data_IF_347301152738
#
_entry.id   IF_347301152738
#
_cell.length_a   1.000
_cell.length_b   1.000
_cell.length_c   1.000
_cell.angle_alpha   90.00
_cell.angle_beta   90.00
_cell.angle_gamma   90.00
#
_symmetry.space_group_name_H-M   'P 1'
#
loop_
_entity.id
_entity.type
_entity.pdbx_description
1 polymer ?
#
# COMPACT_ATOMS: atom_id res chain seq x y z
N UNK A 1 0.05 -23.80 99.53
CA UNK A 1 -0.95 -23.83 97.53
C UNK A 1 0.47 -22.64 97.16
N UNK A 2 1.37 -22.64 96.96
CA UNK A 2 1.48 -22.97 95.51
C UNK A 2 1.86 -21.95 94.07
N UNK A 3 2.84 -21.74 93.82
CA UNK A 3 2.92 -20.81 92.67
C UNK A 3 2.11 -20.32 91.29
N UNK A 4 2.26 -19.25 90.24
CA UNK A 4 4.07 -19.13 89.82
C UNK A 4 3.78 -18.14 89.19
N UNK A 5 5.16 -17.65 88.70
CA UNK A 5 5.42 -16.60 87.87
C UNK A 5 5.19 -16.27 86.41
N UNK A 6 4.62 -15.64 85.72
CA UNK A 6 5.21 -15.99 84.08
C UNK A 6 5.44 -14.19 83.68
N UNK A 7 6.65 -14.27 83.29
CA UNK A 7 7.20 -13.03 82.46
C UNK A 7 6.49 -13.37 80.84
N UNK A 8 5.98 -12.48 80.25
CA UNK A 8 6.32 -11.95 78.56
C UNK A 8 6.63 -11.06 78.01
N UNK A 9 7.67 -11.77 77.09
CA UNK A 9 8.75 -11.61 76.43
C UNK A 9 8.71 -10.21 75.21
N UNK A 10 9.23 -9.22 75.09
CA UNK A 10 9.16 -8.43 73.72
C UNK A 10 9.69 -9.46 72.63
N UNK A 11 8.83 -9.46 71.70
CA UNK A 11 9.40 -10.14 70.31
C UNK A 11 9.30 -8.79 69.14
N UNK A 12 10.87 -8.31 68.62
CA UNK A 12 11.07 -7.54 67.86
C UNK A 12 11.10 -8.11 66.71
N UNK A 13 10.01 -7.85 65.77
CA UNK A 13 9.66 -8.10 64.68
C UNK A 13 10.99 -7.60 63.31
N UNK A 14 12.01 -7.45 62.95
CA UNK A 14 12.65 -6.78 62.00
C UNK A 14 11.73 -6.73 60.78
N UNK A 15 11.35 -5.87 60.34
CA UNK A 15 10.65 -5.88 58.78
C UNK A 15 12.06 -5.18 58.26
N UNK A 16 12.23 -6.34 57.14
CA UNK A 16 13.19 -5.74 55.96
C UNK A 16 12.66 -5.58 54.86
N UNK A 17 12.98 -3.90 54.78
CA UNK A 17 12.16 -3.59 53.64
C UNK A 17 13.03 -3.46 52.55
N UNK A 18 12.43 -4.52 51.98
CA UNK A 18 12.93 -5.07 50.17
C UNK A 18 12.90 -3.17 49.50
N UNK A 19 14.11 -2.89 49.14
CA UNK A 19 13.63 -2.03 48.22
C UNK A 19 13.17 -2.88 46.84
N UNK A 20 12.06 -1.93 45.54
CA UNK A 20 11.29 -2.51 44.54
C UNK A 20 12.58 -2.43 43.52
N UNK A 21 12.89 -3.83 42.52
CA UNK A 21 14.12 -3.95 42.09
C UNK A 21 13.09 -3.04 41.04
N UNK A 22 14.07 -1.83 40.38
CA UNK A 22 13.40 -1.41 38.75
C UNK A 22 14.02 -2.44 37.86
N UNK A 23 12.62 -2.81 37.44
CA UNK A 23 12.77 -3.83 36.40
C UNK A 23 13.16 -2.51 35.33
N UNK A 24 14.78 -2.99 34.71
CA UNK A 24 14.64 -2.40 33.14
C UNK A 24 14.12 -3.62 32.67
N UNK A 25 12.49 -2.78 32.34
CA UNK A 25 11.91 -3.68 30.90
C UNK A 25 12.51 -2.80 29.68
N UNK A 26 14.23 -3.27 29.26
CA UNK A 26 13.98 -3.34 27.86
C UNK A 26 12.99 -4.52 27.08
N UNK A 27 11.76 -4.28 27.24
CA UNK A 27 10.61 -4.97 26.36
C UNK A 27 11.55 -4.82 24.76
N UNK A 28 12.53 -5.60 24.19
CA UNK A 28 13.21 -5.83 23.30
C UNK A 28 11.92 -6.78 22.25
N UNK A 29 10.63 -6.24 22.04
CA UNK A 29 9.61 -6.86 21.42
C UNK A 29 10.33 -7.15 19.90
N UNK A 30 10.41 -8.53 19.85
CA UNK A 30 11.10 -9.15 18.74
C UNK A 30 10.52 -8.56 17.65
N UNK A 31 11.57 -8.01 16.73
CA UNK A 31 11.13 -7.69 15.82
C UNK A 31 11.10 -8.52 14.14
N UNK A 32 9.57 -8.04 13.76
CA UNK A 32 9.95 -9.19 12.45
C UNK A 32 11.05 -8.96 11.80
N UNK A 33 11.34 -7.15 11.21
CA UNK A 33 12.57 -7.67 10.70
C UNK A 33 13.14 -6.23 11.10
N UNK A 34 14.51 -7.01 11.58
CA UNK A 34 15.28 -5.89 12.64
C UNK A 34 16.16 -4.98 11.77
N UNK A 35 16.28 -5.39 10.29
CA UNK A 35 16.83 -4.50 9.33
C UNK A 35 16.31 -3.39 9.37
N UNK A 36 15.25 -3.36 9.47
CA UNK A 36 14.13 -1.90 8.82
C UNK A 36 13.77 -0.92 10.51
N UNK A 37 14.06 0.32 10.29
CA UNK A 37 13.86 1.09 11.14
C UNK A 37 12.71 1.87 11.08
N UNK A 38 12.22 2.16 9.98
CA UNK A 38 10.91 3.10 9.64
C UNK A 38 10.20 2.62 8.29
N UNK A 39 9.35 3.35 7.96
CA UNK A 39 8.49 3.36 7.04
C UNK A 39 8.54 4.99 5.72
N UNK A 40 9.29 4.49 4.36
CA UNK A 40 8.82 5.62 3.37
C UNK A 40 7.49 5.48 3.05
N UNK A 41 6.59 5.97 3.05
CA UNK A 41 4.85 6.01 2.39
C UNK A 41 5.02 7.43 0.88
N UNK A 42 4.34 6.94 -0.35
CA UNK A 42 4.37 7.39 -1.48
C UNK A 42 2.62 7.88 -1.56
N UNK A 43 2.73 8.86 -1.52
CA UNK A 43 0.80 9.05 -1.62
C UNK A 43 0.51 10.53 -2.74
N UNK A 44 -0.54 10.92 -3.28
CA UNK A 44 -0.95 11.73 -3.88
C UNK A 44 -2.01 12.74 -2.75
N UNK A 45 -2.25 14.37 -3.05
CA UNK A 45 -3.49 14.73 -2.62
C UNK A 45 -4.37 15.20 -4.13
N UNK A 46 -6.09 14.43 -3.37
CA UNK A 46 -6.87 15.23 -4.12
C UNK A 46 -7.61 16.15 -5.08
N UNK A 47 -6.43 17.06 -4.23
CA UNK A 47 -6.38 18.34 -5.37
C UNK A 47 -5.15 18.75 -5.93
N UNK A 48 -4.45 18.09 -5.52
CA UNK A 48 -2.92 18.55 -6.66
C UNK A 48 -2.32 17.04 -6.76
N UNK A 49 -2.70 16.69 -7.61
CA UNK A 49 -2.29 15.24 -8.09
C UNK A 49 -0.89 15.01 -8.82
N UNK A 50 0.37 14.90 -7.59
CA UNK A 50 1.74 14.72 -7.27
C UNK A 50 2.16 13.84 -6.50
N UNK A 51 3.44 13.28 -6.48
CA UNK A 51 3.88 12.64 -5.79
C UNK A 51 4.20 13.33 -4.35
N UNK A 52 3.61 12.78 -3.32
CA UNK A 52 4.54 13.63 -2.14
C UNK A 52 4.95 12.45 -0.88
N UNK A 53 5.60 12.00 -0.38
CA UNK A 53 6.81 11.54 0.36
C UNK A 53 6.25 11.48 1.82
N UNK A 54 6.17 10.76 2.94
CA UNK A 54 6.01 10.53 4.01
C UNK A 54 7.16 9.92 4.72
N UNK A 55 7.10 10.06 5.43
CA UNK A 55 8.59 8.98 6.73
C UNK A 55 8.18 9.07 7.63
N UNK A 56 8.23 7.79 8.34
CA UNK A 56 7.62 7.51 9.60
C UNK A 56 8.03 7.95 10.63
N UNK A 57 7.46 8.44 11.82
CA UNK A 57 7.72 8.70 12.97
C UNK A 57 8.88 7.50 13.40
N UNK A 58 10.27 7.43 13.86
CA UNK A 58 10.84 6.44 13.88
C UNK A 58 10.41 4.98 13.17
N UNK A 59 10.09 3.94 14.31
CA UNK A 59 9.45 2.39 13.76
C UNK A 59 8.17 1.83 13.63
N UNK A 60 7.43 3.22 13.43
CA UNK A 60 5.76 3.05 13.93
C UNK A 60 5.47 3.11 12.31
N UNK A 61 4.27 2.11 12.00
CA UNK A 61 4.01 1.92 10.80
C UNK A 61 2.70 2.49 10.53
N UNK A 62 2.02 3.62 11.62
CA UNK A 62 0.75 4.52 11.47
C UNK A 62 1.03 5.69 11.49
N UNK A 63 2.63 6.30 12.17
CA UNK A 63 2.98 7.56 12.36
C UNK A 63 3.59 7.60 11.79
N UNK A 64 3.32 9.18 10.70
CA UNK A 64 4.64 10.11 9.67
C UNK A 64 4.79 11.43 9.68
N UNK A 65 5.39 11.81 9.28
CA UNK A 65 5.41 13.34 8.94
C UNK A 65 5.50 13.49 7.35
N UNK A 66 5.14 14.38 6.77
CA UNK A 66 5.67 15.30 5.41
C UNK A 66 7.37 15.40 5.15
N UNK A 67 7.68 15.09 4.09
CA UNK A 67 8.81 15.30 4.13
C UNK A 67 8.73 16.42 2.94
N UNK A 68 9.93 17.30 2.72
CA UNK A 68 10.20 18.56 1.71
C UNK A 68 9.26 19.24 2.36
N UNK A 69 8.68 19.69 3.43
CA UNK A 69 8.03 20.72 3.78
C UNK A 69 6.16 20.20 3.45
N UNK A 70 6.01 19.06 3.07
CA UNK A 70 4.94 19.08 2.45
C UNK A 70 4.53 19.18 1.24
N UNK A 71 5.46 19.73 0.24
CA UNK A 71 5.97 20.00 -0.94
C UNK A 71 5.81 18.42 -1.58
N UNK A 72 5.63 18.92 -3.01
CA UNK A 72 5.74 17.45 -3.78
C UNK A 72 7.30 17.06 -3.63
N UNK A 73 7.74 15.91 -4.42
CA UNK A 73 8.72 15.14 -4.74
C UNK A 73 8.96 15.12 -6.20
N UNK A 74 7.60 14.14 -6.53
CA UNK A 74 7.64 14.50 -8.37
C UNK A 74 6.24 14.88 -9.19
N UNK A 75 6.50 15.90 -9.76
CA UNK A 75 5.67 16.67 -10.32
C UNK A 75 5.58 16.69 -11.75
N UNK A 76 4.49 15.79 -11.90
CA UNK A 76 4.71 15.10 -13.41
C UNK A 76 4.08 16.53 -14.86
N UNK A 77 4.94 16.53 -15.75
CA UNK A 77 4.57 17.56 -17.03
C UNK A 77 4.15 17.02 -18.30
N UNK A 78 4.42 15.65 -18.28
CA UNK A 78 3.87 14.96 -19.24
C UNK A 78 2.86 14.54 -19.38
N UNK A 79 2.16 13.70 -20.62
CA UNK A 79 0.25 12.98 -19.99
C UNK A 79 -0.76 13.86 -19.87
N UNK A 80 -1.45 13.76 -18.49
CA UNK A 80 -2.46 14.91 -18.37
C UNK A 80 -1.29 15.61 -17.28
N UNK A 81 -0.39 15.49 -16.71
CA UNK A 81 0.56 16.44 -15.97
C UNK A 81 -0.24 16.44 -14.43
N UNK A 82 -0.82 15.17 -14.09
CA UNK A 82 -1.52 14.84 -12.93
C UNK A 82 -1.23 13.24 -12.66
N UNK A 83 -0.71 12.73 -11.79
CA UNK A 83 -0.81 11.84 -11.19
C UNK A 83 -1.11 11.05 -9.91
N UNK A 84 -1.77 10.25 -9.83
CA UNK A 84 -2.44 9.32 -8.76
C UNK A 84 -2.00 7.90 -8.56
N UNK A 85 -2.86 7.62 -7.67
CA UNK A 85 -2.39 6.25 -6.89
C UNK A 85 -0.88 5.59 -7.23
N UNK A 86 0.22 6.65 -6.71
CA UNK A 86 1.68 6.58 -7.19
C UNK A 86 1.63 5.19 -5.85
N UNK A 87 2.83 3.74 -6.46
CA UNK A 87 2.86 2.67 -5.90
C UNK A 87 4.68 2.97 -6.09
N UNK A 88 4.75 2.73 -4.85
CA UNK A 88 6.82 2.98 -4.35
C UNK A 88 6.71 1.41 -4.94
N UNK A 89 7.68 0.51 -5.40
CA UNK A 89 8.08 -0.56 -5.90
C UNK A 89 9.67 -1.26 -5.86
N UNK A 90 9.64 -1.92 -4.81
CA UNK A 90 11.12 -2.42 -4.27
C UNK A 90 11.99 -3.22 -5.56
N UNK A 91 13.36 -3.14 -5.92
CA UNK A 91 13.80 -3.69 -6.98
C UNK A 91 13.72 -4.90 -6.69
N UNK A 92 13.35 -6.17 -7.71
CA UNK A 92 13.37 -7.81 -6.99
C UNK A 92 14.77 -8.19 -8.01
N UNK A 93 15.06 -9.42 -7.64
CA UNK A 93 16.10 -10.42 -7.96
C UNK A 93 17.59 -9.56 -7.87
N UNK A 94 18.59 -9.08 -8.72
CA UNK A 94 19.74 -8.36 -8.64
C UNK A 94 19.78 -6.56 -8.42
N UNK A 95 18.51 -6.21 -8.31
CA UNK A 95 17.82 -4.76 -8.02
C UNK A 95 17.70 -4.49 -6.30
N UNK A 96 17.15 -5.55 -6.09
CA UNK A 96 16.68 -5.97 -4.52
C UNK A 96 17.79 -4.73 -3.45
N UNK A 97 17.25 -3.62 -2.96
CA UNK A 97 17.95 -2.88 -1.83
C UNK A 97 18.86 -2.17 -2.68
N UNK A 98 18.56 -1.87 -3.58
CA UNK A 98 19.63 -1.22 -4.94
C UNK A 98 19.06 -0.15 -5.55
N UNK A 99 17.58 -0.53 -5.93
CA UNK A 99 16.93 0.27 -6.91
C UNK A 99 15.34 0.13 -6.65
N UNK A 100 14.63 1.70 -6.71
CA UNK A 100 13.43 1.60 -6.25
C UNK A 100 12.86 2.07 -7.95
N UNK A 101 11.40 1.80 -8.50
CA UNK A 101 10.41 2.65 -9.14
C UNK A 101 9.30 3.23 -8.16
N UNK A 102 8.72 3.97 -9.03
CA UNK A 102 7.64 4.78 -9.11
C UNK A 102 6.48 4.55 -10.10
N UNK A 103 5.47 3.88 -9.80
CA UNK A 103 4.45 3.77 -10.90
C UNK A 103 3.28 4.73 -10.44
N UNK A 104 2.37 5.70 -11.25
CA UNK A 104 1.00 5.73 -11.13
C UNK A 104 0.19 6.33 -12.20
N UNK A 105 -1.03 6.06 -11.87
CA UNK A 105 -2.31 6.42 -12.83
C UNK A 105 -1.90 7.55 -13.76
N UNK A 106 -2.09 7.72 -14.50
CA UNK A 106 -1.56 9.49 -15.78
C UNK A 106 -3.43 10.00 -15.77
N UNK A 107 -2.83 10.52 -14.51
CA UNK A 107 -4.71 11.45 -14.60
C UNK A 107 -4.83 12.83 -13.51
N UNK A 108 -5.10 13.71 -14.19
CA UNK A 108 -5.62 14.84 -13.36
C UNK A 108 -6.70 15.23 -13.87
N UNK A 109 -7.87 15.44 -13.12
CA UNK A 109 -9.29 15.56 -13.02
C UNK A 109 -9.79 16.98 -12.94
N UNK A 110 -10.43 17.67 -13.63
CA UNK A 110 -10.83 18.65 -13.33
C UNK A 110 -10.17 19.55 -14.47
N UNK A 111 -8.84 19.06 -14.91
CA UNK A 111 -8.05 20.18 -15.72
C UNK A 111 -8.29 20.29 -17.33
N UNK A 112 -8.32 21.36 -17.73
CA UNK A 112 -8.57 21.37 -19.34
C UNK A 112 -6.81 21.56 -19.82
N UNK A 113 -6.33 20.13 -20.10
CA UNK A 113 -5.48 19.71 -20.93
C UNK A 113 -5.44 20.58 -22.09
N UNK A 114 -4.10 20.95 -22.33
CA UNK A 114 -3.52 21.57 -23.75
C UNK A 114 -3.85 20.66 -24.78
N UNK A 115 -4.60 20.82 -25.75
CA UNK A 115 -4.96 20.21 -27.02
C UNK A 115 -6.13 18.98 -26.27
N UNK A 116 -6.52 18.77 -25.93
CA UNK A 116 -7.82 18.34 -25.29
C UNK A 116 -8.90 19.62 -25.51
N UNK A 117 -9.94 19.29 -26.34
CA UNK A 117 -10.79 20.69 -26.07
C UNK A 117 -11.90 19.92 -24.83
N UNK A 118 -11.50 19.35 -23.97
CA UNK A 118 -12.40 18.67 -22.96
C UNK A 118 -11.40 19.00 -21.08
N UNK A 119 -12.48 19.30 -20.76
CA UNK A 119 -12.35 19.54 -18.95
C UNK A 119 -12.59 18.00 -18.78
N UNK A 120 -10.92 17.35 -18.24
CA UNK A 120 -10.98 16.12 -17.82
C UNK A 120 -11.97 15.96 -16.91
N UNK A 121 -13.27 15.11 -17.17
CA UNK A 121 -14.10 14.58 -16.36
C UNK A 121 -14.04 13.00 -15.92
N UNK A 122 -14.60 12.61 -14.80
CA UNK A 122 -14.88 11.39 -14.55
C UNK A 122 -15.15 10.38 -15.54
N UNK A 123 -16.38 10.64 -16.39
CA UNK A 123 -16.66 9.91 -17.57
C UNK A 123 -15.72 10.15 -18.75
N UNK A 124 -15.38 11.04 -18.89
CA UNK A 124 -13.85 11.17 -20.00
C UNK A 124 -12.66 9.85 -19.67
N UNK A 125 -12.36 10.13 -18.56
CA UNK A 125 -11.72 9.92 -17.87
C UNK A 125 -11.83 7.83 -18.00
N UNK A 126 -12.49 7.67 -18.02
CA UNK A 126 -13.07 6.01 -18.15
C UNK A 126 -13.54 5.53 -19.16
N UNK A 127 -13.62 6.53 -19.91
CA UNK A 127 -13.89 6.15 -21.57
C UNK A 127 -12.68 6.05 -22.85
N UNK A 128 -11.98 7.62 -22.62
CA UNK A 128 -11.12 8.10 -23.60
C UNK A 128 -9.65 8.17 -22.48
N UNK A 129 -9.44 7.71 -20.98
CA UNK A 129 -8.35 7.93 -20.10
C UNK A 129 -6.87 7.43 -20.74
N UNK A 130 -5.77 8.09 -20.04
CA UNK A 130 -4.39 6.99 -20.42
C UNK A 130 -4.77 5.85 -20.19
N UNK A 131 -4.19 5.73 -21.66
CA UNK A 131 -3.58 3.60 -21.59
C UNK A 131 -2.07 3.35 -20.70
N UNK A 132 -1.76 4.84 -20.37
CA UNK A 132 0.25 4.34 -19.70
C UNK A 132 0.09 4.88 -18.41
N UNK A 133 0.74 4.33 -17.33
CA UNK A 133 1.19 4.46 -16.59
C UNK A 133 2.62 5.20 -16.37
N UNK A 134 2.93 6.43 -15.49
CA UNK A 134 4.45 7.11 -14.85
C UNK A 134 5.11 5.82 -14.90
N UNK A 135 6.18 6.04 -14.97
CA UNK A 135 7.49 5.83 -14.01
C UNK A 135 8.46 6.58 -14.04
N UNK A 136 8.82 6.18 -12.76
CA UNK A 136 10.22 7.16 -12.39
C UNK A 136 11.07 5.65 -11.74
N UNK A 137 12.40 6.22 -11.87
CA UNK A 137 13.29 5.16 -11.07
C UNK A 137 14.39 5.72 -10.21
N UNK A 138 14.78 4.88 -9.01
CA UNK A 138 16.20 5.67 -8.18
C UNK A 138 17.00 5.05 -7.78
N UNK A 139 18.03 5.11 -7.16
CA UNK A 139 19.06 4.20 -6.62
C UNK A 139 19.62 4.15 -5.44
N UNK A 140 18.45 5.41 -4.80
CA UNK A 140 19.05 6.15 -3.67
C UNK A 140 17.53 6.27 -2.59
N UNK A 141 16.29 6.42 -3.53
CA UNK A 141 15.02 6.99 -3.00
C UNK A 141 15.00 8.35 -2.48
N UNK A 142 16.16 9.31 -2.89
CA UNK A 142 16.54 10.35 -3.34
C UNK A 142 16.18 11.24 -4.36
N UNK A 143 17.70 10.49 -5.40
CA UNK A 143 17.53 11.10 -6.78
C UNK A 143 16.82 10.52 -7.56
N UNK A 144 15.27 10.95 -8.15
CA UNK A 144 15.21 10.18 -9.16
C UNK A 144 15.01 10.58 -10.54
N UNK A 145 14.94 9.83 -11.94
CA UNK A 145 15.18 9.97 -12.94
C UNK A 145 14.20 10.78 -13.72
N UNK A 146 14.04 10.79 -14.73
CA UNK A 146 12.90 11.68 -15.28
C UNK A 146 11.44 10.65 -15.91
N UNK A 147 10.80 11.20 -15.85
CA UNK A 147 9.63 10.81 -16.07
C UNK A 147 9.38 10.25 -17.15
N UNK A 148 8.57 9.16 -17.03
CA UNK A 148 8.24 8.27 -18.02
C UNK A 148 7.05 7.81 -18.76
N UNK A 149 6.51 8.14 -19.75
CA UNK A 149 4.50 7.84 -19.49
C UNK A 149 4.95 6.52 -20.94
N UNK A 150 4.26 5.22 -19.92
CA UNK A 150 4.66 3.55 -20.49
C UNK A 150 3.02 3.44 -21.45
N UNK A 151 2.66 3.20 -22.48
CA UNK A 151 1.60 2.37 -22.92
C UNK A 151 1.63 1.05 -22.42
N UNK A 152 0.48 0.26 -21.60
CA UNK A 152 1.05 -0.67 -21.35
C UNK A 152 -0.22 -1.57 -21.34
N UNK A 153 -1.52 -0.71 -22.32
CA UNK A 153 -3.01 -1.70 -22.88
C UNK A 153 -3.21 -1.06 -23.76
N UNK A 154 -3.74 -2.22 -24.53
CA UNK A 154 -4.44 -1.70 -25.66
C UNK A 154 -5.73 -1.12 -26.30
N UNK A 155 -5.77 -0.38 -27.52
CA UNK A 155 -6.44 0.65 -27.96
C UNK A 155 -8.21 0.40 -27.72
N UNK A 156 -8.57 -1.14 -27.45
CA UNK A 156 -9.96 -0.82 -27.13
C UNK A 156 -10.27 -1.00 -25.67
N UNK A 157 -9.35 -0.36 -24.56
CA UNK A 157 -9.37 -0.38 -23.24
C UNK A 157 -9.83 1.26 -23.22
N UNK A 158 -10.73 1.72 -22.12
CA UNK A 158 -11.35 3.03 -21.82
C UNK A 158 -9.83 3.63 -21.01
N UNK A 159 -9.22 2.85 -19.97
CA UNK A 159 -8.28 3.67 -19.01
C UNK A 159 -7.37 2.51 -18.56
N UNK A 160 -6.51 2.96 -17.85
CA UNK A 160 -5.40 2.62 -16.72
C UNK A 160 -4.90 3.08 -15.23
N UNK A 161 -5.88 2.20 -14.46
CA UNK A 161 -5.87 3.04 -13.29
C UNK A 161 -5.45 2.11 -12.47
N UNK A 162 -4.89 3.16 -10.84
CA UNK A 162 -4.40 2.26 -9.88
C UNK A 162 -3.04 1.20 -10.31
N UNK A 163 -2.22 1.37 -10.83
CA UNK A 163 -0.87 1.14 -11.36
C UNK A 163 -0.45 0.16 -10.41
N UNK A 164 0.27 -1.25 -9.91
CA UNK A 164 0.82 -1.48 -8.60
C UNK A 164 1.82 -2.88 -8.91
N UNK A 165 2.86 -2.89 -8.77
CA UNK A 165 3.38 -3.93 -8.86
C UNK A 165 4.02 -5.09 -8.06
N UNK A 166 4.44 -6.28 -8.04
CA UNK A 166 5.27 -7.43 -7.32
C UNK A 166 5.67 -7.79 -8.01
N UNK A 167 7.36 -8.17 -7.51
CA UNK A 167 8.54 -9.70 -8.05
C UNK A 167 7.99 -10.57 -7.96
N UNK A 168 7.75 -11.63 -9.37
CA UNK A 168 7.30 -12.90 -9.06
C UNK A 168 8.51 -13.53 -9.38
N UNK A 169 9.73 -14.36 -8.33
CA UNK A 169 10.81 -14.62 -7.88
C UNK A 169 10.82 -16.18 -9.60
N UNK A 170 9.32 -16.36 -9.36
CA UNK A 170 9.50 -17.79 -10.44
C UNK A 170 9.35 -17.38 -11.78
N UNK A 171 9.54 -15.84 -12.20
CA UNK A 171 9.50 -15.45 -13.43
C UNK A 171 10.70 -14.63 -13.69
N UNK A 172 10.87 -14.35 -12.50
CA UNK A 172 12.14 -13.10 -12.81
C UNK A 172 11.99 -11.92 -13.04
N UNK A 173 10.30 -11.47 -13.10
CA UNK A 173 9.76 -10.14 -13.60
C UNK A 173 9.06 -9.47 -12.56
N UNK A 174 8.86 -8.44 -12.69
CA UNK A 174 7.64 -7.74 -11.65
C UNK A 174 6.29 -8.31 -12.78
N UNK A 175 5.07 -8.66 -12.17
CA UNK A 175 4.08 -8.73 -12.54
C UNK A 175 3.50 -7.39 -11.78
N UNK A 176 3.38 -6.70 -13.55
CA UNK A 176 2.63 -5.01 -13.17
C UNK A 176 1.06 -4.97 -13.56
N UNK A 177 0.22 -4.40 -12.35
CA UNK A 177 -1.05 -5.23 -12.97
C UNK A 177 -2.15 -3.34 -12.62
N UNK A 178 -2.95 -3.15 -13.48
CA UNK A 178 -4.06 -2.62 -13.15
C UNK A 178 -5.58 -2.32 -13.44
N UNK A 179 -6.48 -1.66 -13.16
CA UNK A 179 -7.44 -2.07 -13.25
C UNK A 179 -7.67 -1.46 -14.95
N UNK A 180 -8.71 -1.51 -15.63
CA UNK A 180 -9.04 -1.56 -16.87
C UNK A 180 -10.64 -1.91 -17.40
N UNK A 181 -10.93 -1.32 -18.19
CA UNK A 181 -12.76 -1.60 -19.13
C UNK A 181 -12.56 -1.32 -20.39
N UNK A 182 -13.11 -2.13 -21.21
CA UNK A 182 -13.09 -2.12 -22.46
C UNK A 182 -14.50 -2.32 -22.87
N UNK A 183 -14.50 -1.65 -24.58
CA UNK A 183 -15.80 -1.18 -25.43
C UNK A 183 -16.08 -2.51 -26.36
N UNK A 184 -17.12 -2.55 -26.89
CA UNK A 184 -17.22 -3.49 -27.73
C UNK A 184 -15.78 -2.81 -28.99
N UNK A 185 -15.05 -4.14 -29.68
CA UNK A 185 -14.16 -3.64 -30.84
C UNK A 185 -14.71 -2.56 -31.74
N UNK A 186 -16.02 -2.87 -31.96
CA UNK A 186 -16.87 -2.24 -33.08
C UNK A 186 -17.29 -0.75 -32.60
N UNK A 187 -17.43 -0.16 -31.43
CA UNK A 187 -17.77 0.66 -30.86
C UNK A 187 -16.09 1.67 -30.60
N UNK A 188 -15.30 2.48 -31.80
CA UNK A 188 -14.32 3.07 -31.93
C UNK A 188 -14.28 4.08 -30.68
N UNK A 189 -15.67 4.64 -30.72
CA UNK A 189 -15.57 5.86 -29.70
C UNK A 189 -16.16 5.80 -28.46
N UNK A 190 -16.20 4.49 -28.22
CA UNK A 190 -16.39 4.36 -26.92
C UNK A 190 -17.61 5.18 -25.82
N UNK A 191 -18.37 5.13 -26.89
CA UNK A 191 -19.87 5.81 -26.75
C UNK A 191 -20.78 4.81 -25.79
N UNK A 192 -20.56 3.94 -26.11
CA UNK A 192 -21.90 2.51 -25.74
C UNK A 192 -21.53 2.47 -24.27
N UNK A 193 -22.17 1.26 -23.89
CA UNK A 193 -21.98 0.74 -22.19
C UNK A 193 -20.78 -0.12 -22.10
N UNK A 194 -19.67 0.50 -21.23
CA UNK A 194 -18.44 -0.80 -21.33
C UNK A 194 -19.01 -2.41 -20.44
N UNK A 195 -18.04 -2.89 -20.44
CA UNK A 195 -18.20 -4.58 -19.76
C UNK A 195 -17.73 -3.55 -18.11
N UNK A 196 -17.42 -4.71 -17.09
CA UNK A 196 -17.41 -4.55 -16.15
C UNK A 196 -15.70 -4.05 -15.89
N UNK A 197 -15.33 -3.56 -14.83
CA UNK A 197 -14.16 -3.01 -15.15
C UNK A 197 -13.28 -4.44 -14.23
N UNK A 198 -12.12 -4.77 -14.62
CA UNK A 198 -11.59 -5.98 -14.58
C UNK A 198 -9.66 -5.81 -14.18
N UNK A 199 -9.10 -6.44 -13.41
CA UNK A 199 -7.53 -6.41 -13.30
C UNK A 199 -6.74 -6.89 -14.37
N UNK A 200 -6.04 -6.03 -15.44
CA UNK A 200 -4.97 -6.29 -16.48
C UNK A 200 -3.49 -6.59 -15.61
N UNK A 201 -3.01 -7.04 -16.37
CA UNK A 201 -1.37 -7.56 -15.70
C UNK A 201 -0.79 -7.53 -17.15
N UNK A 202 0.65 -7.46 -17.03
CA UNK A 202 1.79 -7.24 -17.75
C UNK A 202 2.64 -7.54 -17.01
N UNK A 203 3.84 -8.90 -17.72
CA UNK A 203 5.09 -8.95 -17.16
C UNK A 203 6.52 -7.48 -17.66
N UNK A 204 7.09 -6.85 -16.58
CA UNK A 204 8.06 -6.54 -16.99
C UNK A 204 9.57 -6.59 -16.28
N UNK A 205 10.74 -6.72 -16.41
CA UNK A 205 12.01 -6.74 -16.11
C UNK A 205 12.65 -5.43 -15.48
N UNK A 206 12.36 -4.25 -16.55
CA UNK A 206 13.03 -2.88 -16.28
C UNK A 206 12.13 -2.06 -16.12
N UNK A 207 10.12 -1.46 -16.24
CA UNK A 207 9.73 -0.85 -16.61
C UNK A 207 9.47 -0.05 -17.93
N UNK A 208 10.25 -0.62 -18.71
CA UNK A 208 10.02 0.12 -19.97
C UNK A 208 9.65 -0.85 -20.93
N UNK A 209 10.01 -2.10 -21.20
CA UNK A 209 9.58 -3.00 -21.86
C UNK A 209 8.39 -4.18 -21.23
N UNK A 210 7.17 -4.31 -22.46
CA UNK A 210 6.05 -4.63 -21.42
C UNK A 210 5.77 -6.31 -21.79
N UNK A 211 5.33 -7.29 -21.43
CA UNK A 211 4.69 -8.39 -22.25
C UNK A 211 3.15 -7.73 -22.77
N UNK A 212 2.59 -8.35 -23.75
CA UNK A 212 1.26 -8.14 -24.30
C UNK A 212 0.62 -8.24 -22.47
N UNK A 213 -0.85 -7.16 -22.39
CA UNK A 213 -1.39 -7.06 -21.41
C UNK A 213 -2.39 -8.50 -21.25
N UNK A 214 -2.25 -9.32 -20.35
CA UNK A 214 -3.27 -10.29 -20.09
C UNK A 214 -5.00 -9.98 -19.09
N UNK A 215 -5.32 -10.65 -18.75
CA UNK A 215 -6.53 -10.73 -17.74
C UNK A 215 -5.91 -11.02 -16.45
N UNK A 216 -5.93 -10.59 -15.20
CA UNK A 216 -5.63 -11.36 -14.28
C UNK A 216 -6.49 -11.48 -13.58
N UNK A 217 -7.76 -10.84 -13.05
CA UNK A 217 -8.70 -11.02 -12.14
C UNK A 217 -10.19 -10.55 -13.32
N UNK A 218 -10.82 -11.38 -13.94
CA UNK A 218 -12.33 -11.24 -14.88
C UNK A 218 -13.27 -11.39 -13.60
N UNK A 219 -13.86 -10.26 -13.14
CA UNK A 219 -14.94 -10.20 -12.61
C UNK A 219 -16.41 -10.13 -13.00
N UNK A 220 -17.14 -10.78 -12.56
CA UNK A 220 -18.83 -10.32 -13.29
C UNK A 220 -19.25 -8.93 -12.48
N UNK A 221 -18.55 -8.52 -11.50
CA UNK A 221 -18.92 -6.84 -11.09
C UNK A 221 -17.68 -6.03 -11.33
N UNK A 222 -17.84 -4.97 -11.46
CA UNK A 222 -16.73 -3.83 -11.52
C UNK A 222 -15.68 -3.79 -10.13
N UNK A 223 -14.43 -3.88 -10.79
CA UNK A 223 -13.48 -4.58 -9.59
C UNK A 223 -12.26 -3.40 -9.68
N UNK A 224 -12.12 -2.55 -8.68
CA UNK A 224 -10.72 -1.84 -9.48
C UNK A 224 -9.77 -2.23 -8.04
N UNK A 225 -8.43 -1.31 -7.68
CA UNK A 225 -7.69 -0.93 -7.00
C UNK A 225 -6.95 -2.23 -5.81
N UNK A 226 -6.38 -3.04 -7.07
CA UNK A 226 -5.67 -4.02 -6.50
C UNK A 226 -4.91 -4.14 -5.54
N UNK A 227 -4.28 -4.85 -4.63
CA UNK A 227 -2.82 -4.53 -4.34
C UNK A 227 -2.76 -5.87 -3.76
N UNK A 228 -1.43 -6.17 -3.24
CA UNK A 228 -1.00 -7.46 -3.64
C UNK A 228 0.20 -7.78 -2.80
N UNK A 229 0.40 -8.57 -1.53
CA UNK A 229 1.29 -8.37 -0.49
C UNK A 229 1.85 -9.94 -0.40
N UNK A 230 2.72 -10.49 -0.70
CA UNK A 230 3.55 -11.66 -0.12
C UNK A 230 3.34 -12.09 1.39
N UNK A 231 2.98 -13.45 1.70
CA UNK A 231 3.28 -13.45 3.12
C UNK A 231 3.94 -14.40 4.00
N UNK A 232 5.25 -14.02 3.90
CA UNK A 232 6.43 -14.84 3.90
C UNK A 232 5.56 -15.92 4.99
N UNK A 233 5.16 -15.45 6.50
CA UNK A 233 4.71 -16.53 7.54
C UNK A 233 3.82 -17.48 7.17
N UNK A 234 3.44 -17.59 6.13
CA UNK A 234 2.16 -18.57 5.83
C UNK A 234 3.07 -19.59 4.47
N UNK A 235 3.96 -19.21 3.87
CA UNK A 235 4.85 -19.91 2.78
C UNK A 235 5.32 -19.25 1.66
N UNK A 236 6.65 -19.14 0.82
CA UNK A 236 7.47 -18.21 0.06
C UNK A 236 6.33 -18.05 -1.09
N UNK A 237 5.24 -18.74 -1.06
CA UNK A 237 4.01 -18.79 -2.58
C UNK A 237 2.58 -18.30 -1.48
N UNK A 238 2.38 -17.80 -0.52
CA UNK A 238 1.73 -17.53 0.34
C UNK A 238 1.27 -15.94 0.12
N UNK A 239 0.13 -15.16 -0.81
CA UNK A 239 -0.17 -13.96 -1.17
C UNK A 239 -1.60 -13.86 -0.56
N UNK A 240 -2.00 -12.62 -0.16
CA UNK A 240 -2.74 -11.81 0.26
C UNK A 240 -3.06 -10.57 -0.82
N UNK A 241 -4.50 -10.96 -1.55
CA UNK A 241 -5.19 -9.59 -2.48
C UNK A 241 -6.35 -9.07 -1.70
N UNK A 242 -5.89 -7.25 -1.83
CA UNK A 242 -7.11 -6.44 -1.28
C UNK A 242 -7.57 -5.76 -2.43
N UNK A 243 -9.10 -6.12 -2.42
CA UNK A 243 -9.56 -5.55 -3.92
C UNK A 243 -11.18 -4.21 -3.34
N UNK A 244 -11.00 -3.64 -4.39
CA UNK A 244 -12.57 -2.82 -4.40
C UNK A 244 -13.50 -3.41 -5.27
N UNK A 245 -14.50 -3.97 -4.68
CA UNK A 245 -16.29 -3.94 -5.64
C UNK A 245 -16.58 -2.80 -5.53
N UNK A 246 -16.33 -2.11 -6.59
CA UNK A 246 -16.97 -0.65 -7.04
C UNK A 246 -18.49 -1.01 -6.81
N UNK A 247 -19.41 -1.92 -7.53
CA UNK A 247 -20.90 -2.23 -7.30
C UNK A 247 -21.24 -2.14 -5.46
N UNK A 248 -21.02 -3.05 -5.49
CA UNK A 248 -20.72 -2.87 -3.32
C UNK A 248 -20.37 -1.91 -3.03
N UNK A 249 -19.77 -1.11 -3.53
CA UNK A 249 -18.75 -0.14 -2.98
C UNK A 249 -17.73 -0.69 -1.14
N UNK A 250 -17.43 -1.87 -1.54
CA UNK A 250 -16.31 -1.82 -0.31
C UNK A 250 -15.14 -2.91 -0.89
N UNK A 251 -14.35 -2.83 0.36
CA UNK A 251 -12.85 -3.36 0.13
C UNK A 251 -12.71 -4.94 0.62
N UNK A 252 -12.68 -5.96 -0.31
CA UNK A 252 -12.54 -7.41 0.63
C UNK A 252 -11.26 -7.72 0.59
N UNK A 253 -10.92 -9.18 0.90
CA UNK A 253 -9.36 -9.84 0.85
C UNK A 253 -9.46 -11.43 0.18
N UNK A 254 -8.98 -11.62 -0.10
CA UNK A 254 -8.20 -13.14 -0.32
C UNK A 254 -6.73 -13.51 -0.38
N UNK A 255 -6.78 -14.52 -0.39
CA UNK A 255 -5.64 -15.45 -0.05
C UNK A 255 -5.67 -16.35 -0.55
N UNK A 256 -4.43 -16.51 -1.21
CA UNK A 256 -3.58 -17.66 -2.13
C UNK A 256 -2.71 -18.33 -1.17
N UNK A 257 -2.42 -20.12 -0.81
CA UNK A 257 -1.06 -20.61 -0.86
C UNK A 257 -0.37 -21.13 -1.46
N UNK A 258 -1.02 -21.01 -2.78
CA UNK A 258 -0.20 -21.30 -4.37
C UNK A 258 0.02 -20.80 -5.39
N UNK A 259 -0.05 -19.69 -5.14
CA UNK A 259 1.02 -18.59 -5.81
C UNK A 259 0.73 -17.39 -6.23
N UNK A 260 0.36 -16.01 -7.19
CA UNK A 260 -0.21 -15.53 -7.96
C UNK A 260 -1.58 -16.05 -8.48
N UNK A 261 -1.07 -16.53 -9.29
CA UNK A 261 -2.29 -17.44 -9.90
C UNK A 261 -3.16 -18.48 -10.01
N UNK A 262 -3.18 -19.02 -8.22
CA UNK A 262 -3.24 -19.84 -7.17
C UNK A 262 -4.79 -19.80 -7.08
N UNK A 263 -5.39 -20.72 -6.31
CA UNK A 263 -6.75 -20.66 -5.58
C UNK A 263 -6.77 -19.75 -4.83
N UNK A 264 -7.53 -18.83 -4.87
CA UNK A 264 -7.89 -17.56 -4.08
C UNK A 264 -9.24 -17.70 -3.21
N UNK A 265 -8.89 -17.80 -2.17
CA UNK A 265 -10.26 -18.07 -0.82
C UNK A 265 -10.70 -16.85 -0.33
N UNK A 266 -11.63 -16.53 -0.23
CA UNK A 266 -12.28 -15.39 1.48
C UNK A 266 -12.01 -15.65 2.49
N UNK A 267 -11.00 -15.27 3.59
CA UNK A 267 -10.96 -15.59 4.66
C UNK A 267 -12.02 -15.10 5.57
N UNK A 268 -12.77 -15.84 6.14
CA UNK A 268 -14.23 -15.35 6.63
C UNK A 268 -15.60 -15.51 5.99
N UNK A 269 -15.42 -16.55 4.70
CA UNK A 269 -16.62 -16.84 3.81
C UNK A 269 -16.60 -16.12 2.32
N UNK A 270 -16.77 -16.02 1.78
CA UNK A 270 -17.42 -15.34 -0.01
C UNK A 270 -18.47 -13.91 0.16
N UNK A 271 -19.15 -13.96 1.40
CA UNK A 271 -19.16 -12.59 1.83
C UNK A 271 -18.82 -11.24 2.37
N UNK A 272 -17.60 -11.93 2.98
CA UNK A 272 -16.99 -11.03 3.90
C UNK A 272 -16.31 -10.08 3.28
N UNK A 273 -15.99 -8.83 3.96
CA UNK A 273 -15.53 -7.75 3.73
C UNK A 273 -14.88 -6.70 4.86
N UNK A 274 -13.95 -6.12 4.52
CA UNK A 274 -13.11 -5.53 5.48
C UNK A 274 -14.04 -4.38 5.65
N UNK A 275 -14.17 -3.31 4.85
CA UNK A 275 -14.93 -1.96 5.03
C UNK A 275 -15.76 -1.58 3.63
N UNK A 276 -16.89 -1.12 4.00
CA UNK A 276 -17.38 -0.14 2.98
C UNK A 276 -17.47 1.47 2.95
N UNK A 277 -18.04 1.91 1.51
CA UNK A 277 -17.27 3.16 1.46
C UNK A 277 -16.04 3.89 1.17
N UNK A 278 -14.96 2.82 0.60
CA UNK A 278 -13.62 3.00 1.16
C UNK A 278 -13.50 2.21 -0.30
N UNK A 279 -11.89 2.63 -0.88
CA UNK A 279 -11.27 2.42 -2.10
C UNK A 279 -9.24 2.19 -1.56
N UNK A 280 -8.78 2.02 -2.83
CA UNK A 280 -7.29 2.23 -2.69
C UNK A 280 -7.04 1.37 -1.78
N UNK A 281 -6.79 -0.02 -1.55
CA UNK A 281 -6.55 -0.38 -0.25
C UNK A 281 -5.01 -0.47 -0.65
N UNK A 282 -3.93 -0.36 0.18
CA UNK A 282 -2.71 -0.53 0.39
C UNK A 282 -1.95 -1.53 1.70
N UNK A 283 -1.32 -2.43 1.60
CA UNK A 283 -1.20 -3.63 2.33
C UNK A 283 0.49 -4.07 2.62
N UNK A 284 1.11 -3.72 3.90
CA UNK A 284 2.28 -3.96 4.34
C UNK A 284 2.79 -4.71 5.63
N UNK A 285 3.39 -5.43 5.52
CA UNK A 285 4.01 -6.11 6.97
C UNK A 285 4.71 -5.48 7.84
N UNK A 286 4.30 -5.33 8.80
CA UNK A 286 4.92 -4.59 10.45
C UNK A 286 6.13 -5.46 10.39
N UNK A 287 7.13 -3.62 10.62
CA UNK A 287 8.46 -4.36 10.84
C UNK A 287 8.92 -4.50 12.27
N UNK A 288 8.01 -4.58 13.09
CA UNK A 288 8.20 -4.84 14.97
C UNK A 288 7.29 -6.04 15.38
N UNK A 289 6.01 -6.61 14.41
CA UNK A 289 5.07 -7.51 14.91
C UNK A 289 5.16 -8.52 13.72
N UNK A 290 5.78 -9.54 14.38
CA UNK A 290 5.71 -10.89 13.47
C UNK A 290 4.39 -10.95 12.67
N UNK A 291 4.20 -11.07 11.31
CA UNK A 291 3.16 -11.59 10.47
C UNK A 291 1.91 -10.65 10.89
N UNK A 292 2.09 -9.60 11.44
CA UNK A 292 1.01 -8.67 11.29
C UNK A 292 1.18 -7.77 10.05
N UNK A 293 -0.17 -7.27 9.76
CA UNK A 293 0.02 -6.56 8.43
C UNK A 293 -0.90 -5.51 9.17
N UNK A 294 -0.34 -4.34 8.23
CA UNK A 294 -1.35 -3.14 8.28
C UNK A 294 -1.87 -2.65 6.66
N UNK A 295 -2.59 -2.41 6.67
CA UNK A 295 -3.84 -2.17 5.87
C UNK A 295 -4.14 -0.30 5.48
N UNK A 296 -3.97 0.45 4.36
CA UNK A 296 -4.64 1.75 4.68
C UNK A 296 -5.63 1.76 3.23
N UNK A 297 -7.02 1.90 3.53
CA UNK A 297 -8.01 1.98 2.96
C UNK A 297 -8.20 3.75 2.43
N UNK A 298 -8.75 4.11 1.42
CA UNK A 298 -9.02 5.31 1.16
C UNK A 298 -10.61 5.36 1.07
N UNK A 299 -10.71 6.56 2.36
CA UNK A 299 -12.32 7.24 2.42
C UNK A 299 -12.37 8.25 1.39
N UNK A 300 -12.73 8.07 0.18
CA UNK A 300 -12.20 8.64 -0.90
C UNK A 300 -13.60 10.16 -0.83
N UNK A 301 -14.74 9.79 -0.11
CA UNK A 301 -15.67 11.07 0.36
C UNK A 301 -15.29 11.89 1.57
N UNK A 302 -14.48 11.21 2.06
CA UNK A 302 -13.85 12.17 3.28
C UNK A 302 -12.97 12.90 3.49
N UNK A 303 -11.78 12.07 4.45
CA UNK A 303 -10.32 12.65 4.94
C UNK A 303 -9.14 11.53 4.13
N UNK A 304 -9.62 11.04 3.10
CA UNK A 304 -8.14 10.76 2.68
C UNK A 304 -8.07 9.01 3.39
N UNK A 305 -6.84 8.64 3.27
CA UNK A 305 -6.24 6.91 4.26
C UNK A 305 -6.62 6.80 5.64
N UNK A 306 -6.97 5.75 6.40
CA UNK A 306 -7.11 5.25 7.28
C UNK A 306 -6.62 4.26 7.58
N UNK A 307 -5.84 3.83 8.60
CA UNK A 307 -5.33 2.58 8.65
C UNK A 307 -6.27 1.52 9.59
N UNK A 308 -5.60 0.21 9.36
CA UNK A 308 -6.43 -1.16 9.85
C UNK A 308 -5.26 -1.84 9.73
N UNK A 309 -5.44 -2.93 10.97
CA UNK A 309 -4.24 -3.70 10.84
C UNK A 309 -5.13 -5.14 11.53
N UNK A 310 -4.52 -6.31 11.33
CA UNK A 310 -4.46 -7.63 11.35
C UNK A 310 -3.47 -8.54 11.74
N UNK A 311 -3.00 -9.37 12.52
CA UNK A 311 -2.55 -10.07 12.94
C UNK A 311 -2.95 -11.79 12.88
N UNK A 312 -3.92 -12.24 11.68
CA UNK A 312 -4.73 -13.19 11.58
C UNK A 312 -5.15 -13.26 10.13
N UNK A 313 -4.58 -13.79 9.04
CA UNK A 313 -4.88 -13.34 7.26
C UNK A 313 -5.96 -14.86 7.37
N UNK A 314 -5.90 -15.95 8.27
CA UNK A 314 -6.71 -17.26 7.88
C UNK A 314 -8.33 -16.54 8.51
N UNK A 315 -8.95 -15.31 9.12
CA UNK A 315 -10.22 -15.11 9.06
C UNK A 315 -10.55 -13.44 8.73
N UNK A 316 -11.60 -13.32 8.68
CA UNK A 316 -12.09 -11.84 8.17
C UNK A 316 -11.59 -11.31 9.96
N UNK A 317 -10.41 -10.82 10.19
CA UNK A 317 -10.01 -10.10 11.41
C UNK A 317 -9.44 -8.68 11.72
N UNK A 318 -9.61 -7.95 10.77
CA UNK A 318 -9.22 -6.41 10.59
C UNK A 318 -10.06 -6.00 11.89
N UNK A 319 -9.18 -4.74 12.35
CA UNK A 319 -9.29 -3.72 13.59
C UNK A 319 -8.94 -2.60 12.97
N UNK A 320 -9.40 -1.49 13.32
CA UNK A 320 -8.84 0.26 13.17
C UNK A 320 -7.57 0.32 13.67
N UNK A 321 -6.70 0.93 13.30
CA UNK A 321 -5.07 1.28 13.26
C UNK A 321 -4.97 2.59 14.19
N UNK A 322 -4.19 2.71 14.61
CA UNK A 322 -4.22 4.06 15.57
C UNK A 322 -3.79 5.27 14.62
N UNK A 323 -5.08 6.04 14.13
CA UNK A 323 -4.74 7.14 13.58
C UNK A 323 -4.24 8.33 14.52
N UNK A 324 -3.60 8.51 15.36
CA UNK A 324 -3.86 9.42 16.03
C UNK A 324 -2.46 10.65 15.28
N UNK A 325 -1.15 9.88 14.83
CA UNK A 325 -0.56 10.60 14.70
C UNK A 325 -0.54 10.54 13.05
N UNK A 326 -1.49 9.66 12.08
CA UNK A 326 -1.50 9.27 10.35
C UNK A 326 -1.87 10.69 10.20
N UNK A 327 -1.23 11.47 9.28
CA UNK A 327 -1.75 11.92 8.34
C UNK A 327 -2.79 12.24 7.50
N UNK A 328 -4.00 13.19 7.51
CA UNK A 328 -5.03 13.52 6.91
C UNK A 328 -4.89 13.07 5.19
N UNK A 329 -5.78 13.41 4.64
CA UNK A 329 -6.06 13.95 3.32
C UNK A 329 -5.09 13.03 2.35
N UNK A 330 -4.39 12.33 2.61
CA UNK A 330 -3.71 11.09 1.84
C UNK A 330 -4.37 10.51 1.14
N UNK A 331 -4.38 10.21 -0.48
CA UNK A 331 -4.75 9.55 -1.09
C UNK A 331 -4.30 8.25 -1.36
N UNK A 332 -5.22 7.52 -2.54
CA UNK A 332 -4.44 5.89 -2.25
C UNK A 332 -3.07 6.11 -3.06
N UNK A 333 -2.00 5.52 -1.99
CA UNK A 333 -0.89 5.15 -2.38
C UNK A 333 -0.03 3.82 -1.70
N UNK A 334 1.20 4.15 -1.71
CA UNK A 334 1.97 2.60 -1.03
C UNK A 334 2.89 3.64 -0.19
N UNK A 335 3.69 2.12 1.12
CA UNK A 335 4.18 2.27 1.38
C UNK A 335 5.36 1.09 1.96
N UNK A 336 6.45 1.44 1.97
CA UNK A 336 7.54 0.28 2.17
C UNK A 336 8.34 0.42 3.64
N UNK A 337 9.29 -0.33 4.30
CA UNK A 337 9.77 -0.87 5.18
C UNK A 337 11.24 -0.26 4.49
N UNK A 338 11.83 0.53 5.45
CA UNK A 338 12.99 1.61 5.04
C UNK A 338 14.04 0.63 6.09
N UNK A 339 15.44 0.94 5.42
CA UNK A 339 16.68 0.49 6.82
C UNK A 339 17.04 1.56 6.98
N UNK A 340 18.28 1.57 7.87
CA UNK A 340 18.81 2.74 8.59
C UNK A 340 18.92 3.79 7.65
N UNK A 341 19.70 3.48 6.97
CA UNK A 341 20.70 4.12 6.21
C UNK A 341 20.23 4.90 4.54
N UNK A 342 18.72 3.73 4.24
CA UNK A 342 17.65 4.98 3.57
C UNK A 342 16.69 5.88 4.55
N UNK A 343 16.44 6.02 5.68
CA UNK A 343 16.01 6.40 6.65
C UNK A 343 16.71 7.93 6.91
N UNK A 344 17.83 7.73 7.28
CA UNK A 344 18.70 8.88 7.21
C UNK A 344 18.83 9.82 6.08
N UNK A 345 19.02 9.09 5.18
CA UNK A 345 19.49 9.94 3.98
C UNK A 345 17.92 10.74 3.23
N UNK A 346 16.67 9.60 3.43
CA UNK A 346 15.65 11.06 3.48
C UNK A 346 15.44 11.89 4.59
N UNK A 347 15.53 11.41 5.67
CA UNK A 347 15.68 13.17 6.68
C UNK A 347 16.78 13.74 6.64
N UNK A 348 17.52 13.66 6.08
CA UNK A 348 19.03 14.78 5.89
C UNK A 348 18.43 15.41 4.53
N UNK A 349 17.43 14.46 3.57
CA UNK A 349 17.68 15.31 2.43
C UNK A 349 16.22 16.59 2.08
N UNK A 350 15.17 15.80 2.74
CA UNK A 350 13.87 15.88 2.67
C UNK A 350 13.40 16.30 4.32
N UNK A 351 13.98 15.94 5.02
CA UNK A 351 12.81 15.60 6.81
C UNK A 351 13.19 16.73 7.57
#
# INVERSE_FOLDING_TARGET
MKLSNLFCALLASNAVSALPLQSNVTDIAVRADSSLVGYLGVFFLGDAPNVYFYLSNGNNALSFKALNGGRAILDPTSGTSGVRDPSIINGGGSEAGNKWYIIGTDLDIGKASYGLKMQTTWDASQRKGSLSIYVWESTDLINWGSERLVKVENDDAGMVWAPDAIWDANEGKYLVHWASKFYSTSDTEHTGTPGPSEIRYAYTSDFKTFTSPQTFIAAATTVIDLALLQLPQYGANSYARFLKDESASLVYMERSDDGLFGTWTRPGGDSAWIHTQVEGPYAYLDNQVEGKVNLLLDYYGSDGYRPFTSTNLNANAWVDGDRTNFPTYLRHGSVIGINQARYDALNANWG
#
